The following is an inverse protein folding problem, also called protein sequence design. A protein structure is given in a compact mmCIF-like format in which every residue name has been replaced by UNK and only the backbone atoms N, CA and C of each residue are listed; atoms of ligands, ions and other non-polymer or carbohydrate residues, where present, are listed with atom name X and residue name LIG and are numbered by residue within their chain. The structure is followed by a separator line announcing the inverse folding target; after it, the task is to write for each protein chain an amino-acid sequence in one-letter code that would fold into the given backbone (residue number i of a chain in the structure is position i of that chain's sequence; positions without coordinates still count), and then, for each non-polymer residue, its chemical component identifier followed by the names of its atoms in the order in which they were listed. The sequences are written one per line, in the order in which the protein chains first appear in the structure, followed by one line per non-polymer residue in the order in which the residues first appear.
data_IF_396652498629
#
_entry.id   IF_396652498629
#
_cell.length_a   1.000
_cell.length_b   1.000
_cell.length_c   1.000
_cell.angle_alpha   90.00
_cell.angle_beta   90.00
_cell.angle_gamma   90.00
#
_symmetry.space_group_name_H-M   'P 1'
#
loop_
_entity.id
_entity.type
_entity.pdbx_description
1 polymer ?
#
# COMPACT_ATOMS: atom_id res chain seq x y z
N UNK A 1 8.85 16.29 20.77
CA UNK A 1 7.96 15.44 19.88
C UNK A 1 9.33 14.94 18.91
N UNK A 2 9.56 13.95 18.79
CA UNK A 2 10.08 13.47 17.52
C UNK A 2 9.63 13.44 16.39
N UNK A 3 9.84 13.99 15.45
CA UNK A 3 8.88 13.49 14.04
C UNK A 3 9.68 12.20 13.43
N UNK A 4 8.74 11.45 14.12
CA UNK A 4 9.11 9.85 13.12
C UNK A 4 9.57 9.51 11.71
N UNK A 5 10.13 10.06 11.41
CA UNK A 5 10.48 9.37 9.76
C UNK A 5 9.71 8.49 9.02
N UNK A 6 8.50 8.38 8.85
CA UNK A 6 7.65 7.95 8.08
C UNK A 6 7.76 7.26 6.52
N UNK A 7 8.17 6.20 5.94
CA UNK A 7 8.10 6.30 4.96
C UNK A 7 7.21 5.82 4.29
N UNK A 8 6.93 6.79 2.95
CA UNK A 8 5.67 6.61 2.53
C UNK A 8 5.43 6.78 0.91
N UNK A 9 7.02 6.19 0.58
CA UNK A 9 8.14 5.87 -1.01
C UNK A 9 8.15 4.53 -1.07
N UNK A 10 8.15 3.11 -1.92
CA UNK A 10 8.58 1.95 -2.11
C UNK A 10 9.78 2.43 -1.53
N UNK A 11 10.32 0.57 -0.94
CA UNK A 11 11.68 1.02 0.21
C UNK A 11 12.56 0.73 -1.75
N UNK A 12 13.83 1.36 -1.13
CA UNK A 12 15.26 1.25 -1.91
C UNK A 12 15.39 -0.46 -2.51
N UNK A 13 15.87 -0.65 -3.58
CA UNK A 13 15.39 -1.81 -4.49
C UNK A 13 16.99 -2.86 -3.76
N UNK A 14 17.33 -2.19 -2.87
CA UNK A 14 18.85 -3.36 -2.32
C UNK A 14 18.10 -3.76 -1.05
N UNK A 15 16.49 -3.42 -0.16
CA UNK A 15 15.79 -3.93 0.83
C UNK A 15 14.90 -4.51 0.56
N UNK A 16 14.72 -4.99 -0.97
CA UNK A 16 13.59 -6.24 -1.18
C UNK A 16 14.05 -7.06 -0.75
N UNK A 17 13.13 -8.16 -0.58
CA UNK A 17 13.61 -9.34 -0.54
C UNK A 17 12.83 -9.94 -1.30
N UNK A 18 13.93 -11.57 -2.01
CA UNK A 18 13.67 -12.03 -3.30
C UNK A 18 12.95 -13.61 -2.52
N UNK A 19 11.54 -13.06 -3.50
CA UNK A 19 10.38 -13.83 -2.98
C UNK A 19 9.95 -14.83 -4.06
N UNK A 20 10.33 -16.28 -4.26
CA UNK A 20 10.15 -17.25 -5.37
C UNK A 20 8.52 -17.20 -6.05
N UNK A 21 7.85 -17.08 -4.97
CA UNK A 21 6.27 -16.90 -4.82
C UNK A 21 5.67 -15.78 -5.49
N UNK A 22 6.56 -15.05 -6.13
CA UNK A 22 5.79 -13.60 -6.82
C UNK A 22 5.84 -13.93 -7.98
N UNK A 23 4.57 -13.15 -8.53
CA UNK A 23 4.32 -13.31 -10.43
C UNK A 23 5.41 -12.65 -11.45
N UNK A 24 5.33 -13.49 -12.28
CA UNK A 24 6.30 -12.95 -12.97
C UNK A 24 7.96 -12.56 -13.10
N UNK A 25 8.66 -13.18 -11.96
CA UNK A 25 9.94 -14.26 -12.67
C UNK A 25 10.96 -12.78 -11.91
N UNK A 26 12.15 -12.63 -11.94
CA UNK A 26 13.41 -11.55 -11.78
C UNK A 26 12.95 -10.05 -11.99
N UNK A 27 12.29 -9.47 -12.50
CA UNK A 27 11.79 -8.22 -13.03
C UNK A 27 10.60 -7.94 -12.22
N UNK A 28 9.88 -8.36 -11.68
CA UNK A 28 8.88 -8.19 -10.69
C UNK A 28 9.74 -8.34 -9.09
N UNK A 29 10.43 -9.23 -9.11
CA UNK A 29 11.37 -9.20 -7.84
C UNK A 29 12.73 -8.12 -7.98
N UNK A 30 12.87 -7.04 -8.43
CA UNK A 30 13.81 -6.65 -8.27
C UNK A 30 13.09 -4.85 -8.33
N UNK A 31 12.26 -4.72 -9.30
CA UNK A 31 11.31 -3.18 -8.93
C UNK A 31 10.09 -3.47 -8.00
N UNK A 32 10.94 -2.00 -6.96
CA UNK A 32 9.92 -1.69 -5.67
C UNK A 32 8.88 -0.91 -6.00
N UNK A 33 8.54 -1.01 -7.32
CA UNK A 33 7.22 0.30 -7.50
C UNK A 33 6.42 -1.18 -7.66
N UNK A 34 6.49 -2.45 -7.96
CA UNK A 34 5.60 -3.32 -7.98
C UNK A 34 5.70 -4.12 -6.90
N UNK A 35 4.68 -4.88 -6.39
CA UNK A 35 4.31 -5.41 -5.46
C UNK A 35 4.08 -7.28 -5.91
N UNK A 36 4.40 -8.26 -5.16
CA UNK A 36 4.54 -9.62 -5.00
C UNK A 36 3.83 -9.97 -6.52
N UNK A 37 2.73 -9.43 -6.59
CA UNK A 37 1.34 -9.95 -7.70
C UNK A 37 1.86 -8.84 -9.39
N UNK A 38 2.71 -8.47 -9.27
CA UNK A 38 3.01 -7.28 -10.21
C UNK A 38 2.06 -5.82 -9.82
N UNK A 39 1.00 -5.60 -9.07
CA UNK A 39 0.67 -4.34 -9.03
C UNK A 39 1.21 -3.20 -9.05
N UNK A 40 1.08 -2.14 -9.49
CA UNK A 40 2.14 -0.97 -9.10
C UNK A 40 1.51 -0.30 -8.03
N UNK A 41 2.93 0.93 -7.56
CA UNK A 41 2.97 1.66 -6.18
C UNK A 41 1.70 2.66 -6.56
N UNK A 42 1.01 3.19 -5.83
CA UNK A 42 -0.13 4.56 -5.89
C UNK A 42 0.34 5.26 -4.34
N UNK A 43 0.68 6.86 -4.62
CA UNK A 43 1.02 7.33 -3.52
C UNK A 43 -0.02 7.61 -2.61
N UNK A 44 -0.04 7.15 -1.17
CA UNK A 44 -1.30 7.64 -0.54
C UNK A 44 -0.98 8.20 0.79
N UNK A 45 -1.91 8.02 1.38
CA UNK A 45 -1.49 8.43 3.48
C UNK A 45 -0.79 6.95 3.97
N UNK A 46 -0.88 5.92 3.38
CA UNK A 46 -0.10 4.65 3.99
C UNK A 46 1.13 5.37 4.20
N UNK A 47 1.96 4.30 5.31
CA UNK A 47 3.42 4.31 5.54
C UNK A 47 3.92 2.84 5.48
N UNK A 48 5.14 2.81 5.28
CA UNK A 48 6.05 1.54 5.32
C UNK A 48 5.40 0.54 7.29
N UNK A 49 5.22 -0.13 7.33
CA UNK A 49 4.28 -1.13 8.51
C UNK A 49 5.60 -2.32 7.95
N UNK A 50 6.52 -2.59 8.71
CA UNK A 50 7.58 -3.96 8.53
C UNK A 50 6.67 -5.21 9.01
N UNK A 51 6.43 -6.24 7.75
CA UNK A 51 5.46 -7.72 7.75
C UNK A 51 6.68 -8.80 7.67
N UNK A 52 6.27 -9.80 7.96
CA UNK A 52 6.82 -10.97 7.74
C UNK A 52 5.90 -12.35 7.73
N UNK A 53 4.95 -12.01 8.02
CA UNK A 53 3.67 -12.88 8.21
C UNK A 53 2.19 -12.08 7.91
N UNK A 54 1.48 -12.51 7.29
CA UNK A 54 0.20 -11.86 7.02
C UNK A 54 -0.82 -11.77 8.60
N UNK A 55 -0.50 -12.19 9.61
CA UNK A 55 -1.23 -11.58 10.49
C UNK A 55 -0.42 -10.50 11.51
N UNK A 56 0.66 -10.04 10.84
CA UNK A 56 1.14 -8.88 11.30
C UNK A 56 -0.12 -7.61 10.97
N UNK A 57 -0.45 -7.61 9.81
CA UNK A 57 -1.61 -6.58 9.22
C UNK A 57 -2.79 -7.26 9.58
N UNK A 58 -3.24 -7.79 10.30
CA UNK A 58 -4.57 -7.94 11.36
C UNK A 58 -5.60 -6.60 11.37
N UNK A 59 -4.34 -5.76 12.47
CA UNK A 59 -4.00 -4.17 13.05
C UNK A 59 -4.48 -3.11 12.27
N UNK A 60 -4.17 -3.45 10.98
CA UNK A 60 -4.09 -2.47 9.98
C UNK A 60 -5.08 -1.94 9.15
N UNK A 61 -5.71 -1.06 8.63
CA UNK A 61 -6.40 -0.61 7.61
C UNK A 61 -5.82 -0.10 6.34
N UNK A 62 -7.00 0.34 5.05
CA UNK A 62 -6.88 1.12 4.14
C UNK A 62 -5.95 2.40 4.61
N UNK A 63 -4.94 2.66 3.56
CA UNK A 63 -4.99 3.92 3.68
C UNK A 63 -5.83 5.06 3.77
N UNK A 64 -6.11 6.26 4.86
CA UNK A 64 -6.79 6.99 4.95
C UNK A 64 -7.79 7.92 3.38
N UNK A 65 -7.81 7.83 2.41
CA UNK A 65 -7.44 8.49 1.44
C UNK A 65 -7.73 7.24 0.48
N UNK A 66 -8.17 6.43 0.78
CA UNK A 66 -8.56 4.71 0.11
C UNK A 66 -10.14 4.68 0.66
N UNK A 67 -10.13 4.76 1.93
CA UNK A 67 -11.30 4.30 3.08
C UNK A 67 -12.66 5.01 2.06
N UNK A 68 -12.87 5.92 1.15
CA UNK A 68 -13.79 6.21 0.57
C UNK A 68 -13.49 5.88 -1.44
N UNK A 69 -13.64 4.50 -1.57
CA UNK A 69 -13.64 4.39 -3.13
C UNK A 69 -14.91 4.81 -3.79
N UNK A 70 -14.25 5.69 -5.20
CA UNK A 70 -15.27 6.29 -6.32
C UNK A 70 -15.61 4.97 -7.43
N UNK A 71 -15.79 5.13 -7.90
CA UNK A 71 -16.36 4.86 -9.64
C UNK A 71 -15.28 4.02 -10.02
N UNK A 72 -14.29 4.70 -9.95
CA UNK A 72 -13.25 4.75 -10.65
C UNK A 72 -11.94 3.58 -10.50
N UNK A 73 -13.01 3.03 -9.01
CA UNK A 73 -11.68 1.58 -8.17
C UNK A 73 -12.43 0.93 -8.11
N UNK A 74 -12.20 -0.56 -7.92
CA UNK A 74 -12.81 -1.11 -7.30
C UNK A 74 -12.01 -2.27 -6.53
N UNK A 75 -12.16 -2.65 -4.85
CA UNK A 75 -11.76 -3.61 -4.01
C UNK A 75 -11.34 -4.56 -4.51
N UNK A 76 -10.13 -5.14 -4.35
CA UNK A 76 -10.22 -6.79 -4.49
C UNK A 76 -10.83 -7.46 -3.43
N UNK A 77 -10.70 -8.67 -3.08
CA UNK A 77 -11.14 -9.85 -1.82
C UNK A 77 -9.70 -9.88 -0.96
N UNK A 78 -9.05 -9.02 -1.19
CA UNK A 78 -7.79 -9.12 -0.01
C UNK A 78 -8.59 -7.51 0.76
N UNK A 79 -8.23 -7.58 2.52
CA UNK A 79 -8.02 -6.57 2.94
C UNK A 79 -5.94 -6.70 2.91
N UNK A 80 -5.83 -5.50 4.33
CA UNK A 80 -4.42 -5.21 4.03
C UNK A 80 -3.60 -6.40 4.60
N UNK A 81 -2.97 -6.89 3.92
CA UNK A 81 -1.56 -8.26 4.01
C UNK A 81 0.21 -8.20 3.82
N UNK A 82 0.67 -8.99 4.35
CA UNK A 82 1.82 -8.71 4.38
C UNK A 82 2.55 -9.38 2.98
N UNK A 83 3.06 -8.50 2.08
CA UNK A 83 3.82 -8.81 0.85
C UNK A 83 5.29 -9.07 1.50
N UNK A 84 5.45 -9.95 1.13
CA UNK A 84 7.28 -10.67 1.64
C UNK A 84 8.02 -9.84 0.50
N UNK A 85 7.88 -9.42 -0.34
CA UNK A 85 8.78 -8.53 -1.25
C UNK A 85 9.23 -7.68 -0.87
N UNK A 86 8.27 -6.55 -0.79
CA UNK A 86 7.93 -5.52 -0.10
C UNK A 86 8.74 -5.62 1.69
N UNK A 87 8.19 -6.71 2.16
CA UNK A 87 8.62 -6.37 3.56
C UNK A 87 7.31 -5.61 4.80
N UNK A 88 6.39 -5.20 3.97
CA UNK A 88 5.51 -4.36 4.56
C UNK A 88 3.81 -4.37 4.41
N UNK A 89 2.89 -4.28 5.43
CA UNK A 89 1.49 -3.92 4.88
C UNK A 89 1.35 -3.24 3.80
N UNK A 90 0.51 -3.89 3.02
CA UNK A 90 -0.10 -3.30 2.07
C UNK A 90 -1.36 -3.53 1.38
N UNK A 91 -2.50 -2.71 0.56
CA UNK A 91 -3.65 -3.27 0.21
C UNK A 91 -3.74 -2.96 -1.20
N UNK A 92 -4.41 -3.56 -1.73
CA UNK A 92 -4.46 -4.15 -3.66
C UNK A 92 -6.25 -3.31 -4.23
N UNK A 93 -6.09 -2.11 -4.81
CA UNK A 93 -7.31 -1.90 -5.59
C UNK A 93 -7.24 -2.14 -7.21
N UNK A 94 -8.20 -2.10 -7.70
CA UNK A 94 -8.56 -2.27 -9.30
C UNK A 94 -8.46 -0.58 -9.80
N UNK A 95 -8.23 -0.43 -10.74
CA UNK A 95 -8.43 0.62 -11.29
C UNK A 95 -9.72 0.20 -12.38
N UNK A 96 -11.37 0.66 -12.55
CA UNK A 96 -12.26 0.51 -13.38
C UNK A 96 -11.71 0.58 -14.79
N UNK A 97 -12.06 -0.40 -15.50
CA UNK A 97 -12.16 0.14 -17.20
C UNK A 97 -10.64 -0.17 -17.60
N UNK A 98 -9.78 -0.28 -16.77
CA UNK A 98 -8.33 -1.00 -17.29
C UNK A 98 -8.07 -2.04 -16.89
N UNK A 99 -9.02 -2.53 -15.75
CA UNK A 99 -8.31 -3.89 -14.71
C UNK A 99 -6.89 -3.95 -14.37
N UNK A 100 -5.77 -2.77 -14.27
CA UNK A 100 -4.84 -2.55 -13.48
C UNK A 100 -5.11 -2.86 -12.05
N UNK A 101 -4.11 -3.12 -11.27
CA UNK A 101 -3.91 -3.39 -9.95
C UNK A 101 -3.26 -2.07 -9.62
N UNK A 102 -3.56 -1.92 -8.43
CA UNK A 102 -2.98 -0.34 -7.83
C UNK A 102 -2.45 -1.77 -6.26
N UNK A 103 -1.32 -1.06 -5.83
CA UNK A 103 -0.85 -1.11 -3.93
C UNK A 103 -0.53 0.14 -3.55
N UNK A 104 -1.23 0.20 -2.36
CA UNK A 104 -0.49 1.19 -1.27
C UNK A 104 -0.02 0.80 0.08
N UNK A 105 0.63 1.44 0.43
CA UNK A 105 0.83 1.41 2.53
C UNK A 105 -0.61 1.12 3.40
N UNK A 106 -0.94 0.23 3.82
CA UNK A 106 -1.77 0.43 4.90
C UNK A 106 -1.72 1.34 5.91
N UNK A 107 -2.24 1.60 6.64
CA UNK A 107 -2.13 2.30 7.97
C UNK A 107 -2.67 1.15 9.22
N UNK A 108 -2.01 1.89 10.57
CA UNK A 108 -2.34 1.30 11.90
C UNK A 108 -3.63 1.58 11.74
N UNK A 109 -4.73 0.55 12.48
CA UNK A 109 -6.30 1.07 12.86
C UNK A 109 -6.34 1.82 13.74
N UNK A 110 -5.51 2.17 14.89
CA UNK A 110 -5.37 3.33 15.85
C UNK A 110 -4.57 4.79 15.21
N UNK A 111 -4.54 4.54 14.07
CA UNK A 111 -4.36 5.98 13.21
C UNK A 111 -5.36 6.34 12.06
N UNK A 112 -5.91 5.21 11.91
CA UNK A 112 -7.02 5.36 10.96
C UNK A 112 -8.12 6.16 11.11
N UNK A 113 -8.08 7.15 10.11
CA UNK A 113 -9.61 7.75 9.74
C UNK A 113 -9.74 7.89 8.20
N UNK A 114 -11.08 8.30 8.04
CA UNK A 114 -11.82 8.07 7.03
C UNK A 114 -11.36 9.51 6.11
N UNK A 115 -10.63 9.80 5.62
CA UNK A 115 -10.39 11.46 5.02
C UNK A 115 -11.72 11.85 3.67
N UNK A 116 -12.80 12.69 4.37
CA UNK A 116 -13.55 12.96 3.03
C UNK A 116 -12.87 14.36 1.87
N UNK A 117 -13.42 14.13 0.31
CA UNK A 117 -12.99 15.39 0.02
C UNK A 117 -12.69 16.56 0.65
N UNK A 118 -13.08 16.90 1.87
CA UNK A 118 -12.92 18.13 2.54
C UNK A 118 -11.44 18.09 3.37
N UNK A 119 -11.25 17.06 3.24
CA UNK A 119 -9.67 16.88 4.13
C UNK A 119 -8.62 16.97 3.39
N UNK A 120 -8.70 16.31 2.27
CA UNK A 120 -7.98 17.03 0.78
C UNK A 120 -8.01 18.04 0.36
N UNK A 121 -8.68 19.31 0.29
CA UNK A 121 -8.41 20.29 0.33
C UNK A 121 -7.82 21.15 1.08
N UNK A 122 -8.10 21.22 2.51
CA UNK A 122 -7.53 21.72 3.57
C UNK A 122 -5.67 21.41 3.38
N UNK A 123 -5.68 20.28 3.18
CA UNK A 123 -3.96 19.75 3.17
C UNK A 123 -3.25 20.67 1.91
N UNK A 124 -4.17 21.24 0.93
CA UNK A 124 -3.42 21.84 -0.31
C UNK A 124 -3.41 23.58 -0.47
N UNK A 125 -4.32 24.02 0.87
CA UNK A 125 -4.21 25.60 1.47
C UNK A 125 -3.54 26.18 2.21
N UNK A 126 -2.67 25.07 3.08
CA UNK A 126 -1.77 25.48 4.03
C UNK A 126 0.27 25.39 3.38
#
# INVERSE_FOLDING_TARGET
MTYEFREHLPPAPKLLKRNKRCIGGTNISTDPTLNCHGSKFNRSMGFFQACSRHSHCYSSREPSDWCLINEDFMWTNSGCHCDRKIGSCLIERYIVGSYQLQWAYCVPKNEFFCATRYYKIKATIT
#
